data_IF_184451010058
#
_entry.id   IF_184451010058
#
_cell.length_a   1.000
_cell.length_b   1.000
_cell.length_c   1.000
_cell.angle_alpha   90.00
_cell.angle_beta   90.00
_cell.angle_gamma   90.00
#
_symmetry.space_group_name_H-M   'P 1'
#
loop_
_entity.id
_entity.type
_entity.pdbx_description
1 polymer ?
#
# COMPACT_ATOMS: atom_id res chain seq x y z
N UNK A 1 11.62 14.58 -7.26
CA UNK A 1 11.09 13.27 -6.60
C UNK A 1 11.97 11.91 -6.74
N UNK A 2 12.48 11.61 -5.62
CA UNK A 2 13.01 10.19 -5.56
C UNK A 2 12.19 8.99 -4.76
N UNK A 3 12.66 8.31 -5.52
CA UNK A 3 11.62 6.78 -5.65
C UNK A 3 12.57 5.62 -4.16
N UNK A 4 11.69 5.58 -3.37
CA UNK A 4 12.09 4.95 -1.86
C UNK A 4 11.33 3.59 -2.36
N UNK A 5 12.26 2.20 -2.73
CA UNK A 5 11.68 0.99 -2.72
C UNK A 5 11.10 0.41 -1.31
N UNK A 6 9.76 -0.07 -1.06
CA UNK A 6 9.74 -0.94 0.11
C UNK A 6 9.74 -2.50 -0.01
N UNK A 7 10.28 -2.51 0.56
CA UNK A 7 10.91 -4.38 0.13
C UNK A 7 9.50 -4.76 1.22
N UNK A 8 8.61 -5.76 0.93
CA UNK A 8 7.27 -6.24 1.24
C UNK A 8 7.52 -7.53 2.13
N UNK A 9 7.09 -7.63 2.84
CA UNK A 9 7.27 -9.34 3.73
C UNK A 9 6.11 -10.31 3.04
N UNK A 10 6.20 -11.64 2.43
CA UNK A 10 5.35 -13.12 2.58
C UNK A 10 4.27 -12.76 3.72
N UNK A 11 4.89 -12.56 4.74
CA UNK A 11 3.28 -12.70 6.44
C UNK A 11 2.64 -11.17 5.97
N UNK A 12 2.93 -10.54 5.15
CA UNK A 12 2.01 -9.63 4.87
C UNK A 12 1.61 -9.43 3.42
N UNK A 13 1.16 -10.03 3.13
CA UNK A 13 0.79 -10.48 1.61
C UNK A 13 1.73 -9.79 0.46
N UNK A 14 2.71 -9.45 0.80
CA UNK A 14 3.48 -8.89 -0.06
C UNK A 14 2.90 -7.38 -0.28
N UNK A 15 2.15 -7.18 0.49
CA UNK A 15 1.94 -5.79 0.66
C UNK A 15 2.68 -4.74 1.67
N UNK A 16 2.46 -3.38 1.51
CA UNK A 16 3.15 -2.45 2.37
C UNK A 16 2.25 -2.39 3.99
N UNK A 17 3.14 -1.98 4.73
CA UNK A 17 2.12 -1.74 6.32
C UNK A 17 2.19 -0.44 6.82
N UNK A 18 1.72 -0.27 7.76
CA UNK A 18 1.62 1.24 8.64
C UNK A 18 3.00 1.25 8.54
N UNK A 19 3.73 0.46 9.56
CA UNK A 19 5.65 0.67 9.62
C UNK A 19 6.65 1.30 8.55
N UNK A 20 6.04 0.79 7.59
CA UNK A 20 6.62 1.05 6.40
C UNK A 20 6.67 2.83 5.79
N UNK A 21 5.33 3.31 6.32
CA UNK A 21 5.47 4.92 6.28
C UNK A 21 5.80 5.25 7.11
N UNK A 22 5.99 4.80 8.36
CA UNK A 22 6.73 5.70 9.88
C UNK A 22 8.59 5.77 9.48
N UNK A 23 8.81 4.79 9.00
CA UNK A 23 10.20 3.98 8.78
C UNK A 23 11.21 4.50 7.99
N UNK A 24 10.38 5.50 7.27
CA UNK A 24 10.86 6.11 5.86
C UNK A 24 10.12 7.40 5.76
N UNK A 25 11.08 8.31 5.09
CA UNK A 25 10.73 9.55 5.46
C UNK A 25 10.12 9.72 3.53
N UNK A 26 9.12 9.89 3.29
CA UNK A 26 8.04 9.84 2.24
C UNK A 26 7.44 11.06 2.09
N UNK A 27 7.34 11.45 1.17
CA UNK A 27 6.44 12.21 0.89
C UNK A 27 4.95 11.73 0.34
N UNK A 28 5.00 10.65 -0.29
CA UNK A 28 3.74 9.94 -0.90
C UNK A 28 4.40 8.44 -0.86
N UNK A 29 2.92 7.66 -0.66
CA UNK A 29 2.94 6.21 -0.79
C UNK A 29 2.32 5.94 -2.11
N UNK A 30 2.28 5.15 -2.73
CA UNK A 30 1.74 4.69 -3.60
C UNK A 30 1.27 2.97 -3.64
N UNK A 31 0.32 2.53 -3.49
CA UNK A 31 -0.28 1.20 -2.88
C UNK A 31 -1.23 0.34 -4.26
N UNK A 32 -0.99 -0.84 -4.85
CA UNK A 32 -1.57 -1.14 -5.87
C UNK A 32 -2.51 -2.58 -5.16
N UNK A 33 -4.10 -2.43 -5.75
CA UNK A 33 -4.79 -3.59 -5.03
C UNK A 33 -6.05 -4.03 -6.08
N UNK A 34 -5.93 -5.34 -6.38
CA UNK A 34 -4.75 -6.05 -6.42
C UNK A 34 -3.67 -5.62 -7.21
N UNK A 35 -2.66 -6.05 -6.20
CA UNK A 35 -0.90 -5.75 -6.49
C UNK A 35 -1.00 -6.61 -8.14
N UNK A 36 0.22 -5.97 -8.54
CA UNK A 36 0.57 -6.77 -9.71
C UNK A 36 2.40 -6.75 -9.38
N UNK A 37 2.45 -7.65 -9.34
CA UNK A 37 2.65 -9.19 -9.89
C UNK A 37 2.22 -10.43 -8.97
N UNK A 38 1.64 -9.68 -7.87
CA UNK A 38 1.45 -10.83 -6.76
C UNK A 38 -0.22 -11.28 -6.52
N UNK A 39 -1.03 -10.35 -7.20
CA UNK A 39 -2.51 -10.58 -7.33
C UNK A 39 -2.74 -10.26 -5.61
N UNK A 40 -2.04 -9.94 -5.08
CA UNK A 40 -2.65 -9.67 -3.17
C UNK A 40 -3.28 -8.46 -3.06
N UNK A 41 -4.23 -8.59 -2.69
CA UNK A 41 -5.30 -7.68 -2.28
C UNK A 41 -5.67 -7.11 -0.86
N UNK A 42 -5.34 -5.65 -0.44
CA UNK A 42 -5.47 -5.18 0.81
C UNK A 42 -7.24 -5.45 0.81
N UNK A 43 -7.32 -5.86 2.25
CA UNK A 43 -8.67 -6.24 3.17
C UNK A 43 -9.21 -4.37 3.51
N UNK A 44 -10.45 -4.34 3.82
CA UNK A 44 -10.48 -2.99 4.14
C UNK A 44 -9.85 -2.59 5.61
N UNK A 45 -9.66 -3.26 6.27
CA UNK A 45 -8.98 -2.94 7.87
C UNK A 45 -7.58 -2.48 7.30
N UNK A 46 -7.01 -3.17 6.77
CA UNK A 46 -5.48 -3.06 6.32
C UNK A 46 -5.14 -1.31 5.65
N UNK A 47 -6.26 -1.43 4.39
CA UNK A 47 -6.37 0.19 3.18
C UNK A 47 -6.74 0.66 4.66
N UNK A 48 -7.73 0.84 5.65
CA UNK A 48 -7.73 2.02 6.64
C UNK A 48 -6.57 2.26 7.20
N UNK A 49 -5.97 1.52 7.69
CA UNK A 49 -4.75 1.81 8.54
C UNK A 49 -3.55 2.40 7.56
N UNK A 50 -3.75 1.82 6.19
CA UNK A 50 -2.51 2.45 5.79
C UNK A 50 -2.71 4.08 5.54
N UNK A 51 -4.07 4.42 5.12
CA UNK A 51 -4.59 5.84 5.32
C UNK A 51 -4.28 6.54 6.32
N UNK A 52 -5.40 5.76 7.61
CA UNK A 52 -4.95 6.58 8.42
C UNK A 52 -3.84 7.47 8.73
N UNK A 53 -2.38 6.36 9.05
CA UNK A 53 -1.42 6.41 9.40
C UNK A 53 -0.66 7.57 8.65
N UNK A 54 -1.01 7.47 6.69
CA UNK A 54 -0.27 8.22 5.58
C UNK A 54 -0.69 9.67 5.70
N UNK A 55 -2.27 9.78 6.83
CA UNK A 55 -2.51 11.16 6.70
C UNK A 55 -2.20 11.81 7.97
N UNK A 56 -1.94 10.94 9.13
CA UNK A 56 -1.15 11.31 10.79
C UNK A 56 0.58 12.08 10.31
N UNK A 57 1.13 11.23 9.00
CA UNK A 57 2.34 11.56 8.80
C UNK A 57 2.56 12.34 7.67
N UNK A 58 1.33 13.37 7.23
CA UNK A 58 1.47 14.22 6.07
C UNK A 58 1.80 13.79 4.70
N UNK A 59 1.93 12.16 4.69
CA UNK A 59 2.17 11.56 2.78
C UNK A 59 1.03 11.61 2.81
N UNK A 60 0.77 11.84 1.57
CA UNK A 60 0.25 11.56 0.15
C UNK A 60 -0.06 10.12 0.03
N UNK A 61 -1.11 10.11 0.22
CA UNK A 61 -1.75 8.50 -0.53
C UNK A 61 -2.53 8.17 -1.69
N UNK A 62 -2.01 7.29 -2.78
CA UNK A 62 -2.19 7.21 -4.13
C UNK A 62 -2.27 5.71 -3.87
N UNK A 63 -3.72 5.00 -4.90
CA UNK A 63 -4.27 3.87 -4.60
C UNK A 63 -4.43 3.71 -6.04
N UNK A 64 -3.53 2.23 -6.90
CA UNK A 64 -3.61 1.92 -7.92
C UNK A 64 -4.54 1.12 -7.69
N UNK A 65 -5.93 1.00 -8.67
CA UNK A 65 -7.04 0.25 -8.31
C UNK A 65 -7.46 -0.15 -10.16
N UNK A 66 -6.39 -0.19 -10.71
CA UNK A 66 -6.53 -1.03 -12.53
C UNK A 66 -7.45 -1.89 -12.32
N UNK A 67 -6.97 -3.19 -11.31
CA UNK A 67 -7.51 -4.13 -11.03
C UNK A 67 -9.15 -4.68 -10.31
N UNK A 68 -9.57 -3.47 -10.17
CA UNK A 68 -11.35 -3.59 -9.77
C UNK A 68 -11.97 -3.66 -10.44
N UNK A 69 -12.41 -4.83 -10.25
CA UNK A 69 -13.61 -5.49 -11.61
C UNK A 69 -13.09 -7.16 -12.25
N UNK A 70 -11.46 -7.23 -11.88
CA UNK A 70 -11.00 -8.54 -12.19
C UNK A 70 -10.95 -9.16 -10.45
N UNK A 71 -12.26 -10.07 -10.55
CA UNK A 71 -12.34 -10.97 -9.29
C UNK A 71 -12.42 -12.33 -9.60
N UNK A 72 -11.59 -13.03 -9.19
CA UNK A 72 -12.62 -14.43 -9.54
C UNK A 72 -13.33 -14.74 -8.54
N UNK A 73 -14.41 -15.71 -9.17
CA UNK A 73 -15.41 -16.18 -8.16
C UNK A 73 -14.73 -17.25 -8.11
#
# INVERSE_FOLDING_TARGET
METVDIQTKLQNRFQPVPEDITNNNLNGILVASPANPTGSMLDKQALENLINTANENNVSFISDEIYHGIQYK
#
